data_IF_142042104939
#
_entry.id   IF_142042104939
#
_cell.length_a   1.000
_cell.length_b   1.000
_cell.length_c   1.000
_cell.angle_alpha   90.00
_cell.angle_beta   90.00
_cell.angle_gamma   90.00
#
_symmetry.space_group_name_H-M   'P 1'
#
loop_
_entity.id
_entity.type
_entity.pdbx_description
1 polymer ?
#
# COMPACT_ATOMS: atom_id res chain seq x y z
N UNK A 1 -23.99 1.90 2.20
CA UNK A 1 -24.13 2.08 3.58
C UNK A 1 -23.17 1.15 4.08
N UNK A 2 -22.72 -0.16 2.94
CA UNK A 2 -21.33 -1.19 3.80
C UNK A 2 -20.31 -0.52 3.34
N UNK A 3 -19.87 0.15 2.51
CA UNK A 3 -18.30 0.94 2.33
C UNK A 3 -18.26 1.90 3.59
N UNK A 4 -19.02 2.74 3.85
CA UNK A 4 -18.90 3.49 4.76
C UNK A 4 -19.23 2.78 6.20
N UNK A 5 -19.55 1.89 6.50
CA UNK A 5 -19.56 0.85 7.34
C UNK A 5 -17.80 0.36 7.72
N UNK A 6 -17.21 0.13 6.16
CA UNK A 6 -15.88 -0.58 6.59
C UNK A 6 -14.76 0.57 7.31
N UNK A 7 -15.21 2.19 6.23
CA UNK A 7 -14.38 3.45 6.97
C UNK A 7 -14.19 3.30 8.11
N UNK A 8 -15.96 3.17 8.91
CA UNK A 8 -15.53 3.28 10.48
C UNK A 8 -15.03 2.32 11.21
N UNK A 9 -14.79 1.36 10.00
CA UNK A 9 -13.92 -0.03 11.25
C UNK A 9 -12.35 0.31 11.11
N UNK A 10 -12.35 0.60 9.81
CA UNK A 10 -10.46 0.52 9.21
C UNK A 10 -10.29 2.06 9.46
N UNK A 11 -10.97 2.90 9.62
CA UNK A 11 -10.52 4.02 10.03
C UNK A 11 -10.02 4.83 8.71
N UNK A 12 -9.31 6.20 8.57
CA UNK A 12 -8.73 7.26 7.49
C UNK A 12 -7.68 7.74 7.76
N UNK A 13 -6.72 7.73 7.28
CA UNK A 13 -5.25 8.56 7.88
C UNK A 13 -4.61 8.73 6.35
N UNK A 14 -5.03 9.88 5.90
CA UNK A 14 -4.34 10.64 4.80
C UNK A 14 -3.19 10.98 4.28
N UNK A 15 -2.10 11.04 5.25
CA UNK A 15 -0.91 11.42 5.09
C UNK A 15 -0.13 10.72 6.31
N UNK A 16 -0.67 9.11 6.41
CA UNK A 16 0.14 8.22 6.87
C UNK A 16 1.00 7.11 6.03
N UNK A 17 2.16 7.00 6.06
CA UNK A 17 3.15 5.65 5.88
C UNK A 17 3.50 6.14 4.16
N UNK A 18 2.77 5.41 3.10
CA UNK A 18 3.57 5.73 1.92
C UNK A 18 2.63 6.63 0.91
N UNK A 19 1.84 7.51 1.88
CA UNK A 19 1.19 8.65 1.60
C UNK A 19 2.42 9.43 1.53
N UNK A 20 3.29 9.51 1.84
CA UNK A 20 4.48 10.83 2.23
C UNK A 20 5.21 10.49 0.54
N UNK A 21 5.29 9.29 -0.36
CA UNK A 21 5.86 9.35 -1.24
C UNK A 21 4.62 9.64 -2.59
N UNK A 22 2.94 9.35 -2.20
CA UNK A 22 2.09 9.93 -3.18
C UNK A 22 1.46 11.04 -2.99
N UNK A 23 1.43 11.88 -2.05
CA UNK A 23 0.74 12.97 -1.97
C UNK A 23 1.29 13.57 -2.47
N UNK A 24 2.94 13.93 -1.92
CA UNK A 24 3.94 14.84 -2.24
C UNK A 24 3.73 14.55 -3.87
N UNK A 25 3.52 14.11 -4.66
CA UNK A 25 3.78 13.53 -6.56
C UNK A 25 2.43 14.36 -7.00
N UNK A 26 1.42 13.96 -6.23
CA UNK A 26 0.29 14.85 -6.51
C UNK A 26 0.22 16.37 -6.29
N UNK A 27 0.54 17.02 -4.75
CA UNK A 27 0.89 18.20 -5.22
C UNK A 27 1.34 19.18 -5.70
N UNK A 28 3.14 18.03 -6.28
CA UNK A 28 3.63 18.68 -6.91
C UNK A 28 3.63 19.12 -8.49
N UNK A 29 2.34 18.41 -8.74
CA UNK A 29 2.25 17.92 -10.22
C UNK A 29 1.02 19.38 -10.25
N UNK A 30 -0.05 19.63 -9.22
CA UNK A 30 -0.66 20.61 -8.47
C UNK A 30 -0.39 21.95 -8.83
N UNK A 31 1.36 22.56 -8.19
CA UNK A 31 1.53 23.60 -7.53
C UNK A 31 3.53 22.55 -7.67
N UNK A 32 3.93 23.43 -8.70
CA UNK A 32 5.42 23.02 -9.32
C UNK A 32 6.29 23.33 -8.15
N UNK A 33 6.13 24.57 -7.77
CA UNK A 33 6.97 25.05 -6.64
C UNK A 33 7.53 24.74 -5.56
N UNK A 34 6.39 23.93 -4.91
CA UNK A 34 6.28 22.64 -4.03
C UNK A 34 8.15 21.79 -4.26
N UNK A 35 8.54 21.33 -3.16
CA UNK A 35 9.30 20.57 -3.04
C UNK A 35 10.53 21.12 -3.61
N UNK A 36 11.45 21.68 -3.85
CA UNK A 36 12.67 22.20 -4.97
C UNK A 36 13.63 21.32 -4.21
N UNK A 37 13.91 20.54 -2.89
CA UNK A 37 15.27 19.08 -2.91
C UNK A 37 14.42 18.29 -2.41
N UNK A 38 14.87 16.85 -2.90
CA UNK A 38 14.91 15.54 -2.53
C UNK A 38 13.65 15.20 -3.07
N UNK A 39 12.63 15.69 -4.41
CA UNK A 39 11.93 15.63 -5.18
C UNK A 39 11.96 14.21 -5.30
N UNK A 40 13.04 13.72 -5.92
CA UNK A 40 13.45 12.30 -6.50
C UNK A 40 13.06 11.04 -5.46
N UNK A 41 12.94 11.32 -4.31
CA UNK A 41 12.63 10.31 -3.11
C UNK A 41 11.24 9.93 -4.12
N UNK A 42 10.29 10.94 -4.29
CA UNK A 42 8.93 10.53 -4.82
C UNK A 42 8.64 10.66 -5.88
N UNK A 43 9.63 11.47 -7.10
CA UNK A 43 8.92 11.63 -8.46
C UNK A 43 9.42 10.17 -8.89
N UNK A 44 10.69 9.49 -8.47
CA UNK A 44 10.91 8.37 -9.39
C UNK A 44 9.64 7.32 -9.00
N UNK A 45 8.67 7.41 -8.27
CA UNK A 45 7.91 6.22 -8.39
C UNK A 45 6.80 6.66 -9.11
N UNK A 46 6.70 7.89 -9.51
CA UNK A 46 5.20 8.71 -9.55
C UNK A 46 5.01 8.92 -11.26
N UNK A 47 6.74 8.54 -11.94
CA UNK A 47 6.90 8.52 -12.65
C UNK A 47 6.39 7.41 -14.28
N UNK A 48 6.61 6.39 -13.24
CA UNK A 48 6.41 4.96 -13.55
C UNK A 48 4.62 4.58 -13.52
N UNK A 49 3.51 5.89 -13.28
CA UNK A 49 1.97 5.51 -12.88
C UNK A 49 1.79 6.81 -13.27
N UNK A 50 0.55 6.88 -13.49
CA UNK A 50 -0.70 7.55 -14.05
C UNK A 50 -1.57 8.38 -12.65
N UNK A 51 -1.35 7.56 -11.31
CA UNK A 51 -2.12 7.72 -10.51
C UNK A 51 -1.83 9.26 -9.86
N UNK A 52 -0.93 9.96 -10.10
CA UNK A 52 -0.48 10.95 -9.45
C UNK A 52 -1.77 12.05 -10.44
N UNK A 53 -1.46 11.73 -11.73
CA UNK A 53 -1.91 12.77 -12.35
C UNK A 53 -3.49 12.39 -12.79
N UNK A 54 -4.05 11.18 -12.44
CA UNK A 54 -5.39 10.94 -12.30
C UNK A 54 -5.91 11.86 -11.44
N UNK A 55 -5.42 12.28 -10.30
CA UNK A 55 -6.13 12.03 -9.00
C UNK A 55 -6.02 13.82 -8.98
N UNK A 56 -4.82 14.47 -9.70
CA UNK A 56 -4.45 16.00 -9.93
C UNK A 56 -5.30 15.92 -10.74
N UNK A 57 -5.80 15.30 -11.79
CA UNK A 57 -6.92 16.28 -12.89
C UNK A 57 -7.91 16.27 -11.93
N UNK A 58 -8.54 15.35 -11.31
CA UNK A 58 -9.99 15.27 -10.42
C UNK A 58 -9.88 16.94 -10.34
N UNK A 59 -9.04 16.73 -9.33
CA UNK A 59 -8.47 18.66 -8.21
C UNK A 59 -9.16 18.91 -9.22
N UNK A 60 -8.34 19.46 -10.53
CA UNK A 60 -8.64 20.50 -11.40
C UNK A 60 -10.21 20.65 -12.23
N UNK A 61 -10.28 19.40 -12.46
CA UNK A 61 -11.36 19.85 -13.26
C UNK A 61 -13.02 19.63 -12.33
N UNK A 62 -12.87 19.58 -11.25
CA UNK A 62 -14.39 19.18 -10.32
C UNK A 62 -14.09 20.50 -9.43
N UNK A 63 -12.80 21.53 -9.24
CA UNK A 63 -12.71 22.65 -8.22
C UNK A 63 -12.24 22.09 -6.88
N UNK A 64 -12.61 20.99 -6.56
CA UNK A 64 -13.05 20.20 -5.01
C UNK A 64 -11.82 20.61 -4.54
N UNK A 65 -11.32 20.92 -3.27
CA UNK A 65 -10.54 20.73 -1.69
C UNK A 65 -9.62 19.49 -2.16
N UNK A 66 -8.20 19.26 -2.32
CA UNK A 66 -7.67 18.41 -1.94
C UNK A 66 -7.99 17.40 -1.24
N UNK A 67 -8.09 17.58 -0.26
CA UNK A 67 -8.18 16.38 0.76
C UNK A 67 -9.85 15.57 0.66
N UNK A 68 -10.54 16.71 0.08
CA UNK A 68 -12.15 15.86 -0.64
C UNK A 68 -11.85 15.29 -1.62
N UNK A 69 -11.24 15.06 -2.65
CA UNK A 69 -10.98 14.57 -3.42
C UNK A 69 -10.19 13.38 -3.24
N UNK A 70 -9.10 13.17 -2.28
CA UNK A 70 -8.25 12.09 -1.64
C UNK A 70 -9.49 11.42 -0.69
N UNK A 71 -10.13 11.80 -0.06
CA UNK A 71 -10.69 11.09 0.61
C UNK A 71 -11.92 10.32 -0.33
N UNK A 72 -12.37 11.13 -1.02
CA UNK A 72 -13.89 10.48 -2.02
C UNK A 72 -13.22 9.16 -2.92
N UNK A 73 -11.49 9.87 -3.56
CA UNK A 73 -11.07 8.73 -4.21
C UNK A 73 -10.50 7.04 -3.66
N UNK A 74 -10.62 7.28 -2.17
CA UNK A 74 -10.35 6.35 -1.06
C UNK A 74 -12.29 5.79 -1.02
N UNK A 75 -12.60 6.32 -0.50
CA UNK A 75 -14.23 6.02 -0.16
C UNK A 75 -15.00 4.89 -1.56
N UNK A 76 -14.42 5.80 -2.38
CA UNK A 76 -14.74 5.00 -4.22
C UNK A 76 -13.91 3.73 -4.47
N UNK A 77 -12.49 3.40 -3.91
CA UNK A 77 -11.98 2.62 -4.14
C UNK A 77 -12.24 1.29 -3.05
N UNK A 78 -12.53 1.29 -2.26
CA UNK A 78 -13.43 0.79 -1.31
C UNK A 78 -14.42 0.23 -1.81
N UNK A 79 -15.44 0.70 -2.15
CA UNK A 79 -17.09 0.66 -3.35
C UNK A 79 -16.66 -0.10 -3.93
N UNK A 80 -15.82 0.03 -5.20
CA UNK A 80 -15.41 -0.09 -6.20
C UNK A 80 -14.99 -1.02 -6.10
N UNK A 81 -14.32 -1.96 -4.90
CA UNK A 81 -13.63 -3.30 -4.44
C UNK A 81 -14.87 -4.04 -3.99
N UNK A 82 -15.38 -3.60 -2.78
CA UNK A 82 -16.71 -4.08 -2.59
C UNK A 82 -17.57 -4.45 -3.85
N UNK A 83 -17.56 -4.05 -4.54
CA UNK A 83 -18.92 -4.28 -6.12
C UNK A 83 -18.46 -5.27 -6.89
N UNK A 84 -16.92 -5.45 -7.05
CA UNK A 84 -16.07 -6.27 -7.81
C UNK A 84 -16.15 -7.75 -6.68
N UNK A 85 -16.36 -7.41 -5.90
CA UNK A 85 -16.32 -9.17 -4.61
C UNK A 85 -17.66 -9.37 -4.59
N UNK A 86 -18.80 -8.53 -4.81
CA UNK A 86 -20.34 -8.70 -5.37
C UNK A 86 -20.49 -9.95 -6.30
N UNK A 87 -19.62 -9.22 -7.54
CA UNK A 87 -19.90 -9.72 -8.78
C UNK A 87 -19.33 -11.54 -8.68
N UNK A 88 -17.62 -11.20 -7.84
CA UNK A 88 -17.63 -12.76 -7.61
C UNK A 88 -18.35 -13.82 -6.55
N UNK A 89 -18.69 -13.03 -5.79
CA UNK A 89 -19.45 -13.83 -5.06
C UNK A 89 -21.35 -14.17 -5.82
N UNK A 90 -21.07 -13.54 -6.71
CA UNK A 90 -22.54 -14.02 -7.91
C UNK A 90 -22.37 -14.99 -8.59
N UNK A 91 -20.98 -15.34 -8.88
CA UNK A 91 -20.64 -15.81 -9.88
C UNK A 91 -20.17 -17.33 -8.62
N UNK A 92 -20.21 -17.28 -7.75
CA UNK A 92 -19.21 -18.27 -7.09
C UNK A 92 -20.78 -18.86 -5.85
N UNK A 93 -21.37 -18.11 -5.61
CA UNK A 93 -22.31 -18.59 -4.89
C UNK A 93 -23.72 -18.51 -5.36
N UNK A 94 -25.13 -19.01 -5.09
CA UNK A 94 -26.56 -18.71 -5.46
C UNK A 94 -27.73 -18.07 -4.29
N UNK A 95 -26.94 -18.89 -3.36
CA UNK A 95 -27.57 -18.34 -2.11
C UNK A 95 -27.54 -17.03 -1.43
N UNK A 96 -28.54 -15.61 -1.41
CA UNK A 96 -28.18 -14.40 -1.42
C UNK A 96 -27.84 -14.41 -0.21
N UNK A 97 -27.42 -14.91 0.95
CA UNK A 97 -26.60 -15.08 1.98
C UNK A 97 -25.34 -15.19 2.23
N UNK A 98 -25.03 -15.88 0.92
CA UNK A 98 -23.79 -16.35 1.10
C UNK A 98 -22.76 -15.09 0.09
N UNK A 99 -23.76 -14.77 -0.67
CA UNK A 99 -23.49 -13.39 -1.34
C UNK A 99 -22.54 -12.00 -0.62
N UNK A 100 -23.98 -11.66 0.64
CA UNK A 100 -23.89 -11.02 1.08
C UNK A 100 -22.68 -11.36 2.38
N UNK A 101 -22.49 -12.33 2.72
CA UNK A 101 -21.55 -13.19 3.78
C UNK A 101 -20.15 -12.89 3.14
N UNK A 102 -19.80 -13.18 1.55
CA UNK A 102 -19.11 -13.02 1.07
C UNK A 102 -18.22 -11.40 1.33
N UNK A 103 -19.21 -10.44 1.17
CA UNK A 103 -18.99 -9.12 0.90
C UNK A 103 -18.29 -8.36 2.12
N UNK A 104 -19.49 -9.10 3.21
CA UNK A 104 -19.04 -8.05 4.62
C UNK A 104 -17.93 -8.61 5.03
N UNK A 105 -17.80 -9.73 4.81
CA UNK A 105 -16.31 -10.28 5.54
C UNK A 105 -15.70 -9.82 5.09
N UNK A 106 -15.05 -9.41 3.58
CA UNK A 106 -14.04 -8.40 2.94
C UNK A 106 -14.05 -7.36 3.42
N UNK A 107 -15.11 -6.65 4.07
CA UNK A 107 -15.44 -5.42 4.67
C UNK A 107 -14.89 -5.55 5.55
N UNK A 108 -15.04 -6.02 6.41
CA UNK A 108 -14.95 -6.76 8.00
C UNK A 108 -12.93 -6.37 8.05
N UNK A 109 -12.10 -7.10 7.06
CA UNK A 109 -10.95 -7.55 6.65
C UNK A 109 -10.17 -6.67 6.03
N UNK A 110 -10.72 -5.87 5.29
CA UNK A 110 -9.81 -4.82 4.40
C UNK A 110 -8.28 -4.19 5.26
N UNK A 111 -8.63 -3.98 6.69
CA UNK A 111 -7.45 -3.47 6.75
C UNK A 111 -6.29 -5.36 7.22
N UNK A 112 -6.57 -6.44 7.19
CA UNK A 112 -5.69 -7.70 7.36
C UNK A 112 -4.74 -7.86 6.62
N UNK A 113 -3.76 -7.88 7.63
CA UNK A 113 -1.95 -8.30 7.07
C UNK A 113 -2.22 -9.38 6.03
N UNK A 114 -1.49 -9.32 4.86
CA UNK A 114 -1.40 -10.25 4.38
C UNK A 114 0.20 -10.74 4.58
N UNK A 115 0.52 -11.95 5.37
CA UNK A 115 1.40 -12.65 5.32
C UNK A 115 2.75 -11.37 5.84
N UNK A 116 3.97 -11.56 5.80
CA UNK A 116 5.15 -10.72 5.74
C UNK A 116 5.60 -9.73 4.74
N UNK A 117 4.03 -9.94 3.37
CA UNK A 117 4.27 -8.31 2.41
C UNK A 117 4.66 -6.80 2.84
N UNK A 118 4.10 -7.20 3.65
CA UNK A 118 3.88 -5.36 4.49
C UNK A 118 2.80 -4.75 3.69
N UNK A 119 1.57 -5.73 3.35
CA UNK A 119 0.38 -5.20 3.12
C UNK A 119 -0.28 -5.46 3.93
N UNK A 120 -1.66 -4.31 3.62
CA UNK A 120 -3.04 -4.66 3.75
C UNK A 120 -3.81 -5.50 2.55
N UNK A 121 -5.05 -5.84 2.75
CA UNK A 121 -5.96 -6.03 1.62
C UNK A 121 -6.27 -5.13 0.97
N UNK A 122 -6.68 -3.35 1.95
CA UNK A 122 -6.64 -2.30 1.39
C UNK A 122 -6.25 -1.27 2.66
N UNK A 123 -4.84 -0.70 2.26
CA UNK A 123 -4.51 0.33 3.25
C UNK A 123 -5.47 1.39 3.70
N UNK A 124 -5.03 2.01 5.14
CA UNK A 124 -5.92 3.08 5.77
C UNK A 124 -5.82 4.65 4.95
N UNK A 125 -5.29 4.57 3.74
CA UNK A 125 -5.00 5.84 2.76
C UNK A 125 -4.86 5.64 1.64
N UNK A 126 -5.64 6.56 0.58
CA UNK A 126 -5.47 6.41 -0.56
C UNK A 126 -3.96 5.99 -1.36
N UNK A 127 -4.26 4.69 -1.86
CA UNK A 127 -2.59 4.38 -2.53
C UNK A 127 -2.99 4.25 -4.56
N UNK A 128 -2.12 3.94 -5.23
CA UNK A 128 -2.45 3.01 -6.41
C UNK A 128 -2.51 2.02 -5.94
N UNK A 129 -2.40 0.93 -4.99
CA UNK A 129 -2.90 -0.22 -4.84
C UNK A 129 -4.60 -0.22 -4.63
N UNK A 130 -4.97 0.69 -4.09
CA UNK A 130 -6.47 0.70 -4.17
C UNK A 130 -7.28 0.46 -5.12
N UNK A 131 -6.32 1.52 -6.12
CA UNK A 131 -7.39 1.51 -7.57
C UNK A 131 -6.72 -0.07 -7.81
N UNK A 132 -5.39 -0.15 -8.32
CA UNK A 132 -5.05 -1.36 -8.53
C UNK A 132 -6.15 -2.82 -8.27
N UNK A 133 -6.40 -2.87 -6.98
CA UNK A 133 -7.02 -3.45 -6.51
C UNK A 133 -7.93 -4.21 -7.05
N UNK A 134 -8.94 -3.04 -6.96
CA UNK A 134 -10.69 -3.35 -7.84
C UNK A 134 -10.56 -3.94 -9.21
N UNK A 135 -9.70 -2.82 -9.73
CA UNK A 135 -9.39 -3.56 -11.37
C UNK A 135 -8.60 -4.96 -11.61
N UNK A 136 -7.99 -5.27 -10.81
CA UNK A 136 -7.59 -6.81 -10.67
C UNK A 136 -8.94 -7.88 -10.72
N UNK A 137 -9.62 -7.27 -9.63
CA UNK A 137 -11.27 -7.77 -9.30
C UNK A 137 -11.64 -8.06 -10.54
N UNK A 138 -12.18 -7.00 -11.45
CA UNK A 138 -13.05 -6.70 -12.24
C UNK A 138 -12.39 -7.60 -13.47
N UNK A 139 -10.78 -7.29 -13.36
CA UNK A 139 -10.27 -7.43 -14.35
C UNK A 139 -10.21 -9.30 -14.77
N UNK A 140 -10.07 -9.96 -13.91
CA UNK A 140 -10.30 -11.40 -13.10
C UNK A 140 -11.91 -12.01 -13.63
N UNK A 141 -12.37 -10.88 -13.41
CA UNK A 141 -13.62 -11.05 -13.61
C UNK A 141 -14.51 -11.43 -14.78
N UNK A 142 -13.90 -10.44 -15.70
CA UNK A 142 -13.71 -10.51 -17.18
C UNK A 142 -13.33 -11.37 -17.54
N UNK A 143 -11.91 -11.68 -17.15
CA UNK A 143 -11.43 -12.99 -18.27
C UNK A 143 -12.18 -14.41 -17.60
N UNK A 144 -12.77 -14.20 -16.79
CA UNK A 144 -13.77 -15.97 -15.87
C UNK A 144 -14.95 -15.54 -16.77
N UNK A 145 -15.70 -14.48 -17.68
CA UNK A 145 -16.62 -14.10 -18.21
C UNK A 145 -16.59 -14.43 -19.91
N UNK A 146 -15.10 -14.59 -19.68
CA UNK A 146 -15.06 -14.98 -21.59
C UNK A 146 -14.82 -12.93 -22.01
N UNK A 147 -15.01 -12.46 -21.46
CA UNK A 147 -15.14 -10.54 -21.64
C UNK A 147 -13.57 -9.80 -21.94
N UNK A 148 -13.16 -10.58 -23.03
CA UNK A 148 -11.49 -10.41 -23.43
C UNK A 148 -11.15 -8.93 -23.28
N UNK A 149 -11.75 -8.32 -24.06
CA UNK A 149 -12.42 -6.76 -24.49
C UNK A 149 -11.94 -5.89 -23.18
N UNK A 150 -13.07 -5.91 -21.81
CA UNK A 150 -12.94 -5.79 -20.78
C UNK A 150 -11.53 -6.15 -20.26
N UNK A 151 -11.67 -7.29 -20.27
CA UNK A 151 -10.47 -8.11 -19.41
C UNK A 151 -9.09 -6.95 -19.85
N UNK A 152 -8.61 -6.86 -20.39
CA UNK A 152 -7.96 -5.82 -21.61
C UNK A 152 -8.08 -4.31 -20.80
N UNK A 153 -8.92 -3.62 -21.20
CA UNK A 153 -9.07 -2.86 -20.24
C UNK A 153 -8.95 -2.42 -18.73
N UNK A 154 -9.24 -3.25 -18.00
CA UNK A 154 -8.99 -3.53 -16.98
C UNK A 154 -7.83 -3.35 -16.54
N UNK A 155 -6.72 -4.65 -17.45
CA UNK A 155 -5.30 -4.36 -17.20
C UNK A 155 -4.37 -3.29 -17.74
N UNK A 156 -4.78 -2.53 -18.75
CA UNK A 156 -4.44 -1.47 -19.19
C UNK A 156 -4.61 -0.26 -18.16
N UNK A 157 -5.80 -0.10 -17.55
CA UNK A 157 -5.70 0.48 -16.48
C UNK A 157 -5.06 0.13 -15.36
N UNK A 158 -5.24 -1.08 -14.95
CA UNK A 158 -4.05 -1.76 -13.81
C UNK A 158 -2.94 -1.31 -14.14
N UNK A 159 -2.09 -1.66 -15.10
CA UNK A 159 -0.50 -1.75 -15.66
C UNK A 159 -0.40 0.35 -15.51
N UNK A 160 -1.21 1.18 -15.93
CA UNK A 160 -1.10 2.47 -15.58
C UNK A 160 -0.97 2.97 -14.40
N UNK A 161 -1.77 2.36 -13.67
CA UNK A 161 -2.07 2.76 -12.41
C UNK A 161 -1.47 2.11 -11.06
N UNK A 162 -0.84 1.05 -11.44
CA UNK A 162 0.23 0.39 -10.51
C UNK A 162 0.74 -0.97 -11.13
N UNK A 163 1.96 -0.60 -11.79
CA UNK A 163 2.65 -1.39 -12.65
C UNK A 163 2.61 -2.78 -12.22
N UNK A 164 3.32 -2.93 -11.07
CA UNK A 164 3.87 -4.25 -10.66
C UNK A 164 2.60 -4.98 -10.15
N UNK A 165 1.72 -4.46 -9.44
CA UNK A 165 0.23 -5.34 -8.89
C UNK A 165 -0.38 -5.61 -10.24
N UNK A 166 -0.67 -4.76 -11.23
CA UNK A 166 -0.87 -5.06 -12.49
C UNK A 166 -0.46 -6.71 -12.87
N UNK A 167 1.17 -6.92 -13.28
CA UNK A 167 1.55 -8.20 -13.72
C UNK A 167 0.87 -10.03 -12.45
N UNK A 168 0.70 -9.50 -11.28
CA UNK A 168 -0.44 -10.09 -10.51
C UNK A 168 -1.65 -10.50 -10.77
N UNK A 169 -2.39 -9.33 -11.26
CA UNK A 169 -4.07 -9.57 -11.44
C UNK A 169 -4.03 -10.45 -13.23
N UNK A 170 -2.96 -9.31 -13.81
CA UNK A 170 -3.05 -10.24 -15.40
C UNK A 170 -2.77 -12.08 -15.49
N UNK A 171 -1.63 -11.80 -14.51
CA UNK A 171 -1.19 -13.11 -14.58
C UNK A 171 -2.33 -14.43 -14.32
N UNK A 172 -3.09 -14.40 -13.07
CA UNK A 172 -4.59 -14.94 -12.66
C UNK A 172 -5.04 -14.75 -13.51
N UNK A 173 -5.53 -13.39 -14.15
CA UNK A 173 -7.11 -13.74 -15.11
C UNK A 173 -6.50 -14.36 -16.05
N UNK A 174 -5.15 -14.45 -16.76
CA UNK A 174 -4.57 -15.58 -18.12
C UNK A 174 -5.00 -16.70 -17.54
N UNK A 175 -4.33 -17.44 -16.27
CA UNK A 175 -4.57 -18.26 -15.91
C UNK A 175 -5.90 -19.12 -15.90
N UNK A 176 -6.95 -18.03 -14.74
CA UNK A 176 -8.10 -18.23 -14.59
C UNK A 176 -8.81 -18.79 -16.28
N UNK A 177 -8.87 -18.05 -17.04
CA UNK A 177 -9.19 -18.20 -18.39
C UNK A 177 -9.10 -19.65 -19.23
N UNK A 178 -7.45 -19.22 -18.97
CA UNK A 178 -7.01 -20.82 -19.68
C UNK A 178 -7.31 -22.26 -18.82
N UNK A 179 -7.81 -21.95 -17.73
CA UNK A 179 -8.30 -23.64 -17.17
C UNK A 179 -9.69 -23.72 -17.17
N UNK A 180 -10.31 -22.58 -17.42
CA UNK A 180 -11.83 -22.40 -17.67
C UNK A 180 -12.37 -23.48 -18.95
N UNK A 181 -11.40 -22.91 -19.88
CA UNK A 181 -11.43 -22.89 -21.42
C UNK A 181 -10.96 -24.36 -21.46
N UNK A 182 -10.12 -25.03 -20.90
CA UNK A 182 -9.37 -26.64 -20.54
C UNK A 182 -10.50 -27.51 -19.95
N UNK A 183 -11.15 -26.73 -18.65
CA UNK A 183 -12.55 -27.66 -18.26
C UNK A 183 -13.53 -27.73 -19.38
N UNK A 184 -14.32 -26.67 -20.13
CA UNK A 184 -15.22 -26.18 -21.01
C UNK A 184 -14.73 -26.95 -22.70
N UNK A 185 -13.27 -28.25 -22.43
CA UNK A 185 -13.24 -29.11 -23.19
C UNK A 185 -12.91 -28.13 -24.92
N UNK A 186 -13.14 -26.74 -24.45
CA UNK A 186 -12.59 -25.58 -25.60
C UNK A 186 -11.29 -25.70 -26.40
N UNK A 187 -10.65 -26.09 -27.36
CA UNK A 187 -9.79 -26.46 -28.18
C UNK A 187 -8.91 -25.14 -28.60
N UNK A 188 -8.14 -24.41 -27.49
CA UNK A 188 -7.63 -22.92 -27.67
C UNK A 188 -6.22 -23.20 -27.52
N UNK A 189 -5.35 -22.81 -28.10
CA UNK A 189 -3.50 -22.60 -28.40
C UNK A 189 -3.63 -21.97 -27.07
N UNK A 190 -2.85 -21.98 -26.35
CA UNK A 190 -2.19 -21.98 -24.62
C UNK A 190 -1.68 -20.35 -24.99
N UNK A 191 -2.41 -19.08 -25.17
CA UNK A 191 -1.74 -18.16 -24.79
C UNK A 191 -0.85 -17.60 -23.45
N UNK A 192 0.91 -18.32 -24.27
CA UNK A 192 1.92 -17.69 -23.40
C UNK A 192 2.18 -16.56 -23.32
N UNK A 193 1.04 -15.58 -22.75
CA UNK A 193 2.04 -14.50 -22.80
C UNK A 193 2.94 -14.07 -21.61
N UNK A 194 4.10 -15.10 -21.19
CA UNK A 194 5.09 -14.81 -20.91
C UNK A 194 6.26 -14.18 -21.70
N UNK A 195 6.12 -12.53 -21.71
CA UNK A 195 7.19 -11.96 -21.93
C UNK A 195 6.60 -10.78 -21.86
N UNK A 196 6.23 -9.55 -20.82
CA UNK A 196 7.09 -8.16 -20.73
C UNK A 196 7.99 -8.47 -19.49
N UNK A 197 8.96 -8.71 -18.87
CA UNK A 197 9.77 -8.19 -18.58
C UNK A 197 10.33 -7.26 -19.43
N UNK A 198 9.87 -5.71 -19.34
CA UNK A 198 10.49 -4.53 -19.93
C UNK A 198 11.55 -4.28 -19.29
N UNK A 199 12.68 -4.28 -19.72
CA UNK A 199 14.00 -4.05 -19.77
C UNK A 199 14.55 -3.54 -18.57
N UNK A 200 14.12 -4.51 -17.15
CA UNK A 200 14.85 -4.58 -15.92
C UNK A 200 15.85 -4.74 -15.84
N UNK A 201 16.61 -3.85 -16.44
CA UNK A 201 18.40 -3.96 -16.64
C UNK A 201 18.87 -4.58 -15.84
N UNK A 202 18.97 -6.18 -16.09
CA UNK A 202 19.63 -6.73 -15.42
C UNK A 202 20.97 -6.79 -14.54
N UNK A 203 20.72 -6.58 -13.23
CA UNK A 203 22.04 -6.10 -12.42
C UNK A 203 22.53 -4.77 -11.87
N UNK A 204 21.69 -3.42 -11.91
CA UNK A 204 22.84 -2.62 -11.64
C UNK A 204 23.59 -2.86 -10.61
N UNK A 205 24.98 -2.59 -10.78
CA UNK A 205 25.85 -2.54 -9.51
C UNK A 205 25.00 -2.00 -7.94
N UNK A 206 25.12 -2.95 -7.02
CA UNK A 206 24.90 -3.09 -5.85
C UNK A 206 25.86 -2.52 -5.06
N UNK A 207 25.48 -0.90 -5.37
CA UNK A 207 26.30 -0.39 -4.25
C UNK A 207 26.11 -0.47 -2.55
N UNK A 208 27.22 -0.03 -1.63
CA UNK A 208 27.23 -0.43 -0.57
C UNK A 208 25.72 0.42 0.09
N UNK A 209 25.66 1.62 -0.32
CA UNK A 209 24.77 2.62 0.27
C UNK A 209 23.37 1.94 -0.06
N UNK A 210 23.17 1.36 -1.86
CA UNK A 210 22.28 0.67 -1.92
C UNK A 210 21.44 -0.89 -0.47
N UNK A 211 22.79 -1.52 -0.10
CA UNK A 211 22.84 -2.51 0.74
C UNK A 211 22.16 -1.92 1.85
N UNK A 212 22.76 -1.08 2.33
CA UNK A 212 22.39 -0.29 3.69
C UNK A 212 20.75 -0.24 3.43
N UNK A 213 20.64 0.58 2.42
CA UNK A 213 18.71 0.78 2.27
C UNK A 213 17.97 -0.91 2.24
N UNK A 214 18.43 -1.45 1.16
CA UNK A 214 17.50 -2.76 1.23
C UNK A 214 17.77 -3.80 2.40
N UNK A 215 18.65 -3.48 3.41
CA UNK A 215 18.58 -4.40 4.55
C UNK A 215 17.53 -3.91 5.95
N UNK A 216 17.17 -2.55 5.31
CA UNK A 216 16.09 -2.24 6.02
C UNK A 216 14.51 -2.50 5.45
N UNK A 217 14.48 -3.77 4.72
CA UNK A 217 13.51 -4.12 4.02
C UNK A 217 13.47 -5.64 3.98
N UNK A 218 13.30 -6.17 5.20
CA UNK A 218 13.28 -7.94 5.73
C UNK A 218 12.54 -8.15 5.14
N UNK A 219 10.83 -7.65 4.45
CA UNK A 219 9.72 -7.99 4.12
C UNK A 219 10.02 -8.40 2.28
N UNK A 220 11.29 -7.97 1.81
CA UNK A 220 11.80 -8.33 0.32
C UNK A 220 12.67 -10.08 0.69
N UNK A 221 13.02 -10.11 1.09
CA UNK A 221 13.40 -11.52 1.70
C UNK A 221 12.64 -12.68 2.52
N UNK A 222 12.66 -13.62 1.60
CA UNK A 222 11.66 -14.54 2.50
C UNK A 222 12.55 -15.83 3.43
N UNK A 223 13.60 -14.98 3.44
CA UNK A 223 14.02 -16.21 4.38
C UNK A 223 14.32 -15.53 5.50
N UNK A 224 13.97 -14.25 5.66
CA UNK A 224 13.89 -13.40 6.68
C UNK A 224 12.50 -13.15 7.18
N UNK A 225 11.42 -13.81 6.68
CA UNK A 225 10.21 -13.93 6.99
C UNK A 225 9.62 -14.38 8.40
N UNK A 226 8.92 -14.11 9.71
CA UNK A 226 8.87 -15.01 10.76
C UNK A 226 8.19 -16.10 10.39
N UNK A 227 8.11 -17.18 11.59
CA UNK A 227 7.53 -18.70 11.13
C UNK A 227 5.91 -18.08 10.80
N UNK A 228 5.57 -17.67 11.70
CA UNK A 228 3.65 -16.85 11.04
C UNK A 228 3.42 -16.46 9.77
N UNK A 229 4.54 -15.97 9.54
CA UNK A 229 4.29 -15.34 8.27
C UNK A 229 4.25 -16.49 6.54
N UNK A 230 5.20 -17.67 6.96
CA UNK A 230 5.55 -18.70 6.68
C UNK A 230 3.66 -19.38 6.62
N UNK A 231 3.57 -19.50 7.87
CA UNK A 231 1.86 -19.84 7.65
C UNK A 231 1.07 -19.19 7.03
N UNK A 232 1.08 -17.69 6.77
CA UNK A 232 0.61 -16.60 6.10
C UNK A 232 0.18 -17.32 4.30
N UNK A 233 1.67 -18.07 3.98
CA UNK A 233 1.50 -18.62 2.95
C UNK A 233 0.92 -19.61 2.58
N UNK A 234 1.25 -20.60 3.57
CA UNK A 234 0.87 -22.20 3.26
C UNK A 234 -1.12 -22.49 3.93
N UNK A 235 -1.28 -21.79 5.08
CA UNK A 235 -2.69 -22.03 4.89
C UNK A 235 -3.81 -21.45 4.66
N UNK A 236 -3.55 -20.25 3.72
CA UNK A 236 -4.46 -20.04 2.73
C UNK A 236 -4.44 -20.67 1.44
N UNK A 237 -3.30 -21.14 1.21
CA UNK A 237 -3.00 -22.50 0.37
C UNK A 237 -3.67 -23.98 0.30
N UNK A 238 -3.08 -23.97 1.42
CA UNK A 238 -4.14 -25.62 1.96
C UNK A 238 -5.62 -25.48 2.09
N UNK A 239 -6.29 -24.38 2.65
CA UNK A 239 -7.62 -23.55 3.03
C UNK A 239 -8.08 -23.99 1.10
N UNK A 240 -7.78 -23.46 0.86
CA UNK A 240 -8.06 -23.29 -1.39
C UNK A 240 -7.91 -24.69 -1.48
N UNK A 241 -7.05 -24.95 -1.34
CA UNK A 241 -6.53 -26.33 -1.90
C UNK A 241 -7.64 -27.23 -1.36
N UNK A 242 -8.09 -27.50 -0.11
CA UNK A 242 -9.39 -28.02 0.46
C UNK A 242 -10.42 -27.78 -0.05
N UNK A 243 -11.16 -26.78 -0.55
CA UNK A 243 -12.34 -25.77 -1.03
C UNK A 243 -12.13 -26.34 -2.94
N UNK A 244 -11.25 -26.69 -3.82
CA UNK A 244 -10.52 -27.05 -4.63
C UNK A 244 -11.35 -28.44 -4.72
N UNK A 245 -10.95 -29.30 -4.41
CA UNK A 245 -11.13 -30.43 -3.89
C UNK A 245 -13.22 -31.27 -4.19
N UNK A 246 -12.47 -31.79 -5.27
CA UNK A 246 -14.36 -32.20 -6.05
C UNK A 246 -14.46 -33.68 -5.23
N UNK A 247 -15.00 -33.47 -3.84
CA UNK A 247 -15.06 -35.06 -3.38
C UNK A 247 -16.57 -35.08 -3.27
N UNK A 248 -17.31 -34.21 -3.41
CA UNK A 248 -19.18 -34.48 -3.83
C UNK A 248 -19.76 -33.05 -4.23
N UNK A 249 -20.86 -33.49 -5.44
CA UNK A 249 -21.54 -32.73 -5.73
C UNK A 249 -22.34 -31.44 -5.02
N UNK A 250 -21.75 -30.84 -4.01
CA UNK A 250 -21.93 -30.18 -3.21
C UNK A 250 -21.64 -28.73 -3.23
N UNK A 251 -20.48 -28.61 -4.09
CA UNK A 251 -19.82 -27.11 -3.71
C UNK A 251 -19.98 -26.46 -5.56
N UNK A 252 -20.46 -25.10 -5.62
CA UNK A 252 -20.19 -24.90 -7.16
C UNK A 252 -19.07 -24.56 -8.07
N UNK A 253 -19.48 -25.34 -9.19
CA UNK A 253 -18.17 -25.63 -9.73
C UNK A 253 -17.55 -24.09 -9.94
N UNK A 254 -17.66 -23.16 -9.91
CA UNK A 254 -16.99 -21.85 -10.07
C UNK A 254 -15.93 -21.80 -8.92
N UNK A 255 -16.44 -22.11 -7.71
CA UNK A 255 -15.51 -21.92 -6.13
C UNK A 255 -14.29 -22.70 -6.42
N UNK A 256 -14.56 -24.54 -7.26
CA UNK A 256 -13.63 -25.55 -7.55
C UNK A 256 -12.41 -24.73 -7.97
N UNK A 257 -13.01 -24.35 -9.44
CA UNK A 257 -11.93 -23.88 -10.23
C UNK A 257 -10.83 -22.77 -9.53
N UNK A 258 -11.85 -21.32 -9.06
CA UNK A 258 -11.14 -20.62 -8.56
C UNK A 258 -10.16 -20.93 -7.85
N UNK A 259 -10.45 -21.85 -6.43
CA UNK A 259 -9.53 -22.46 -5.42
C UNK A 259 -8.35 -23.10 -5.79
N UNK A 260 -8.30 -23.81 -7.14
CA UNK A 260 -7.71 -24.58 -7.59
C UNK A 260 -6.20 -23.71 -8.64
N UNK A 261 -7.09 -23.01 -9.14
CA UNK A 261 -6.47 -21.82 -10.20
C UNK A 261 -5.32 -21.01 -8.81
N UNK A 262 -5.97 -20.54 -7.85
CA UNK A 262 -5.19 -20.11 -6.91
C UNK A 262 -3.89 -20.66 -6.20
N UNK A 263 -4.33 -21.64 -6.31
CA UNK A 263 -3.31 -22.90 -5.23
C UNK A 263 -2.27 -22.63 -6.68
N UNK A 264 -2.24 -22.60 -7.85
CA UNK A 264 -1.48 -23.25 -8.85
C UNK A 264 -0.68 -21.53 -8.72
N UNK A 265 -1.52 -20.52 -8.70
CA UNK A 265 -0.88 -19.03 -8.81
C UNK A 265 -0.30 -18.89 -7.23
N UNK A 266 -0.64 -19.29 -6.86
CA UNK A 266 0.49 -18.79 -5.15
C UNK A 266 1.66 -19.83 -5.09
N UNK A 267 1.37 -21.35 -5.99
CA UNK A 267 2.98 -21.95 -5.75
C UNK A 267 3.64 -21.40 -7.01
N UNK A 268 2.97 -20.75 -7.79
CA UNK A 268 4.29 -20.01 -9.10
C UNK A 268 4.80 -18.94 -8.64
N UNK A 269 4.34 -18.01 -7.92
CA UNK A 269 4.79 -17.01 -7.56
C UNK A 269 5.37 -16.99 -5.66
N UNK A 270 5.68 -18.38 -5.19
CA UNK A 270 6.25 -18.52 -4.54
C UNK A 270 7.46 -18.62 -4.80
N UNK A 271 7.57 -20.00 -6.18
CA UNK A 271 9.01 -20.37 -6.52
C UNK A 271 9.84 -19.13 -7.18
N UNK A 272 8.61 -18.23 -7.88
CA UNK A 272 9.81 -17.39 -8.09
C UNK A 272 10.67 -16.29 -7.18
N UNK A 273 9.52 -16.04 -5.96
CA UNK A 273 10.18 -15.65 -4.64
C UNK A 273 11.70 -16.44 -4.62
N UNK A 274 11.22 -17.59 -4.10
CA UNK A 274 12.79 -18.14 -3.49
C UNK A 274 13.51 -18.20 -4.94
N UNK A 275 13.74 -17.99 -5.84
CA UNK A 275 14.81 -17.80 -6.86
C UNK A 275 14.88 -16.44 -7.41
N UNK A 276 14.32 -15.59 -6.84
CA UNK A 276 14.92 -13.88 -6.89
C UNK A 276 15.42 -13.75 -5.35
N UNK A 277 14.90 -14.15 -4.34
CA UNK A 277 15.07 -13.34 -2.98
C UNK A 277 16.38 -14.16 -2.44
N UNK A 278 16.54 -15.47 -2.73
CA UNK A 278 17.17 -16.38 -1.96
C UNK A 278 18.79 -16.39 -2.63
N UNK A 279 19.13 -16.31 -4.07
CA UNK A 279 20.96 -15.66 -4.66
C UNK A 279 21.30 -14.71 -4.40
N UNK A 280 22.23 -14.30 -3.96
CA UNK A 280 22.85 -13.28 -3.85
C UNK A 280 23.09 -11.96 -4.66
N UNK A 281 23.70 -12.81 -6.02
CA UNK A 281 23.39 -12.51 -6.93
C UNK A 281 22.26 -11.41 -7.84
N UNK A 282 21.06 -11.93 -7.07
CA UNK A 282 19.30 -11.42 -7.48
C UNK A 282 18.87 -10.58 -6.45
N UNK A 283 19.97 -10.13 -5.50
CA UNK A 283 19.22 -9.06 -4.56
C UNK A 283 18.97 -7.57 -5.01
N UNK A 284 19.33 -7.23 -6.22
CA UNK A 284 17.96 -6.08 -6.84
C UNK A 284 17.43 -6.64 -7.59
N UNK A 285 17.15 -7.75 -8.07
CA UNK A 285 15.53 -8.17 -8.61
C UNK A 285 14.39 -8.48 -7.22
N UNK A 286 15.06 -8.47 -6.07
CA UNK A 286 14.03 -8.35 -4.77
C UNK A 286 12.84 -6.94 -5.03
N UNK A 287 13.21 -5.98 -5.16
CA UNK A 287 12.14 -5.14 -5.95
C UNK A 287 10.76 -5.62 -6.39
N UNK A 288 10.97 -6.42 -7.46
CA UNK A 288 9.84 -7.54 -7.84
C UNK A 288 8.94 -8.04 -6.69
N UNK A 289 9.27 -8.07 -5.54
CA UNK A 289 8.84 -8.20 -4.64
C UNK A 289 7.51 -9.48 -5.08
N UNK A 290 7.76 -10.51 -4.87
CA UNK A 290 6.55 -11.63 -5.77
C UNK A 290 5.39 -12.28 -5.06
N UNK A 291 5.94 -12.20 -3.47
CA UNK A 291 4.82 -12.59 -2.90
C UNK A 291 4.12 -11.55 -2.02
N UNK A 292 3.61 -10.02 -2.86
CA UNK A 292 3.01 -9.19 -2.88
C UNK A 292 1.25 -9.83 -3.71
N UNK A 293 1.98 -10.86 -4.79
CA UNK A 293 0.16 -11.96 -5.38
C UNK A 293 -0.25 -12.04 -3.99
N UNK A 294 -0.31 -12.88 -2.60
CA UNK A 294 -0.91 -12.83 -2.15
C UNK A 294 -1.78 -11.90 -1.63
N UNK A 295 -2.04 -10.68 -2.16
CA UNK A 295 -3.18 -9.71 -1.98
C UNK A 295 -4.43 -10.17 -2.23
N UNK A 296 -4.06 -10.88 -3.60
CA UNK A 296 -4.91 -10.87 -4.55
C UNK A 296 -6.00 -12.03 -4.20
N UNK A 297 -4.67 -12.97 -3.68
CA UNK A 297 -4.87 -14.67 -3.25
C UNK A 297 -6.22 -14.48 -1.66
N UNK A 298 -5.56 -13.64 -0.83
CA UNK A 298 -6.45 -13.72 0.32
C UNK A 298 -7.56 -12.88 0.55
N UNK A 299 -7.51 -11.68 -0.77
CA UNK A 299 -9.31 -11.01 -1.59
C UNK A 299 -10.15 -12.17 -1.72
N UNK A 300 -9.52 -13.05 -2.75
CA UNK A 300 -10.34 -14.56 -3.14
C UNK A 300 -10.53 -15.06 -2.47
N UNK A 301 -9.57 -15.80 -0.83
CA UNK A 301 -9.94 -16.38 0.11
C UNK A 301 -11.17 -16.07 1.05
N UNK A 302 -10.80 -14.14 1.06
CA UNK A 302 -12.15 -13.67 2.18
C UNK A 302 -13.39 -13.88 1.19
N UNK A 303 -13.72 -13.75 0.32
CA UNK A 303 -14.71 -14.05 -0.59
C UNK A 303 -15.62 -15.40 -0.20
N UNK A 304 -14.21 -16.22 -0.49
CA UNK A 304 -15.08 -17.63 -0.59
C UNK A 304 -15.32 -18.07 0.55
N UNK A 305 -14.43 -17.71 1.68
CA UNK A 305 -14.54 -18.06 3.24
C UNK A 305 -16.27 -17.40 3.77
N UNK A 306 -16.19 -16.33 3.57
CA UNK A 306 -17.75 -15.43 3.56
C UNK A 306 -18.22 -16.51 3.01
N UNK A 307 -18.28 -16.44 1.43
CA UNK A 307 -19.85 -17.36 1.24
C UNK A 307 -20.28 -18.47 1.51
N UNK A 308 -18.82 -19.56 1.84
CA UNK A 308 -19.25 -20.69 2.63
C UNK A 308 -19.77 -20.49 4.14
N UNK A 309 -19.12 -19.26 4.61
CA UNK A 309 -19.30 -18.99 6.40
C UNK A 309 -21.15 -18.51 6.30
N UNK A 310 -22.03 -18.17 4.92
CA UNK A 310 -22.93 -17.74 4.54
C UNK A 310 -24.32 -18.85 4.42
N UNK A 311 -23.51 -19.82 3.62
CA UNK A 311 -24.33 -20.75 2.89
C UNK A 311 -24.22 -22.07 4.58
N UNK A 312 -23.50 -22.03 5.22
CA UNK A 312 -23.18 -23.77 6.02
C UNK A 312 -23.54 -22.70 7.49
N UNK A 313 -22.81 -22.00 7.77
CA UNK A 313 -23.25 -20.56 9.52
C UNK A 313 -24.23 -20.13 9.87
N UNK A 314 -23.69 -19.17 9.07
CA UNK A 314 -25.01 -17.68 9.22
C UNK A 314 -26.35 -17.95 8.68
N UNK A 315 -26.57 -18.38 7.66
CA UNK A 315 -27.92 -18.62 6.84
C UNK A 315 -28.47 -17.02 7.04
N UNK A 316 -30.05 -17.40 7.25
CA UNK A 316 -31.07 -16.53 7.77
C UNK A 316 -30.98 -16.04 9.17
N UNK A 317 -29.64 -16.63 10.56
CA UNK A 317 -30.29 -16.34 11.47
C UNK A 317 -29.59 -15.01 11.87
N UNK A 318 -29.97 -13.87 12.01
CA UNK A 318 -29.42 -12.38 12.32
C UNK A 318 -28.83 -12.95 13.68
N UNK A 319 -28.75 -13.13 14.53
CA UNK A 319 -28.08 -13.75 15.95
C UNK A 319 -26.81 -14.21 15.39
N UNK A 320 -26.49 -14.79 14.47
CA UNK A 320 -25.19 -15.44 13.89
C UNK A 320 -24.39 -14.78 13.42
N UNK A 321 -24.92 -13.42 12.80
CA UNK A 321 -24.38 -12.67 12.04
C UNK A 321 -23.81 -11.45 13.31
N UNK A 322 -24.64 -11.39 13.83
CA UNK A 322 -23.93 -10.53 14.69
C UNK A 322 -22.94 -10.93 15.88
N UNK A 323 -22.97 -12.34 16.30
CA UNK A 323 -21.63 -13.28 17.14
C UNK A 323 -20.61 -13.46 16.48
N UNK A 324 -20.69 -13.35 14.91
CA UNK A 324 -19.53 -13.43 14.02
C UNK A 324 -18.78 -11.79 13.75
N UNK A 325 -19.46 -11.12 13.21
CA UNK A 325 -19.20 -9.62 12.69
C UNK A 325 -19.33 -8.96 13.70
N UNK A 326 -19.69 -8.74 14.45
CA UNK A 326 -19.43 -7.87 15.98
C UNK A 326 -17.76 -8.07 16.94
N UNK A 327 -17.61 -9.26 16.95
CA UNK A 327 -16.21 -9.25 17.65
C UNK A 327 -15.15 -9.02 16.41
N UNK A 328 -15.44 -9.21 15.33
CA UNK A 328 -14.19 -9.67 14.15
C UNK A 328 -14.22 -8.01 13.88
N UNK A 329 -15.43 -7.11 13.49
CA UNK A 329 -15.20 -5.55 13.32
C UNK A 329 -14.32 -4.79 14.26
N UNK A 330 -14.64 -5.43 15.80
CA UNK A 330 -14.79 -4.84 17.18
C UNK A 330 -12.48 -4.67 16.95
N UNK A 331 -12.51 -6.44 16.79
CA UNK A 331 -11.18 -6.44 16.70
C UNK A 331 -10.43 -5.61 15.67
N UNK A 332 -10.71 -5.54 14.23
CA UNK A 332 -10.03 -4.94 13.32
C UNK A 332 -9.98 -3.47 13.76
N UNK A 333 -11.63 -2.83 14.46
CA UNK A 333 -11.50 -1.40 15.17
C UNK A 333 -10.22 -0.90 15.69
N UNK A 334 -9.78 -2.01 16.88
CA UNK A 334 -9.40 -2.00 18.03
C UNK A 334 -7.73 -1.93 17.38
N UNK A 335 -7.41 -2.77 16.61
CA UNK A 335 -6.15 -2.98 15.74
C UNK A 335 -5.65 -1.63 15.49
N UNK A 336 -6.81 -1.07 14.51
CA UNK A 336 -6.18 0.14 14.34
C UNK A 336 -6.63 0.88 14.68
N UNK A 337 -7.13 1.84 16.01
CA UNK A 337 -7.03 1.97 16.91
C UNK A 337 -5.34 2.27 17.40
N UNK A 338 -4.93 1.12 18.40
CA UNK A 338 -3.59 0.99 18.67
C UNK A 338 -2.26 0.99 17.57
N UNK A 339 -2.79 1.35 16.36
CA UNK A 339 -1.59 1.59 15.28
C UNK A 339 -1.43 2.72 14.71
N UNK A 340 -2.66 3.62 15.26
CA UNK A 340 -2.75 5.05 15.10
C UNK A 340 -3.26 5.63 16.61
N UNK A 341 -2.51 6.03 17.37
CA UNK A 341 -2.95 5.89 19.19
C UNK A 341 -2.56 7.59 19.02
N UNK A 342 -2.14 7.98 18.34
CA UNK A 342 -2.08 9.87 18.77
C UNK A 342 -2.64 10.67 17.71
N UNK A 343 -3.35 9.56 16.49
CA UNK A 343 -4.78 10.51 15.91
C UNK A 343 -5.74 10.16 15.86
N UNK A 344 -7.51 11.13 15.81
CA UNK A 344 -8.33 10.39 15.51
C UNK A 344 -8.62 8.80 14.96
N UNK A 345 -9.42 8.25 14.73
CA UNK A 345 -9.68 7.16 13.88
C UNK A 345 -10.27 7.22 12.65
N UNK A 346 -10.83 8.42 11.80
CA UNK A 346 -10.78 9.36 10.81
C UNK A 346 -10.23 10.71 11.27
N UNK A 347 -9.18 11.01 10.27
CA UNK A 347 -8.95 12.34 9.92
C UNK A 347 -9.98 12.32 8.93
N UNK A 348 -11.05 13.50 9.40
CA UNK A 348 -11.74 14.22 8.52
C UNK A 348 -11.24 14.91 7.25
N UNK A 349 -11.37 15.01 6.45
CA UNK A 349 -11.02 16.46 5.60
C UNK A 349 -11.68 17.74 6.09
N UNK A 350 -10.83 18.55 5.85
CA UNK A 350 -10.89 20.14 6.71
C UNK A 350 -10.84 20.60 8.19
N UNK A 351 -10.66 18.84 8.75
CA UNK A 351 -10.71 19.39 10.29
C UNK A 351 -9.15 19.42 10.78
N UNK A 352 -9.19 19.86 11.33
CA UNK A 352 -7.77 20.28 12.47
C UNK A 352 -7.15 19.02 13.17
N UNK A 353 -5.95 18.81 12.68
CA UNK A 353 -5.85 17.52 13.41
C UNK A 353 -5.19 18.12 15.36
N UNK A 354 -5.40 16.62 16.07
CA UNK A 354 -5.30 16.80 17.42
C UNK A 354 -4.06 16.51 17.63
N UNK A 355 -3.14 15.70 16.41
CA UNK A 355 -1.72 14.98 16.62
C UNK A 355 -0.29 16.38 16.92
N UNK A 356 -0.10 16.11 17.68
CA UNK A 356 1.01 17.72 18.16
C UNK A 356 1.80 17.11 17.14
N UNK A 357 2.33 16.19 16.32
CA UNK A 357 3.10 16.21 14.93
C UNK A 357 2.78 16.86 13.76
N UNK A 358 1.36 16.57 13.25
CA UNK A 358 0.63 16.93 12.48
C UNK A 358 0.31 18.81 12.58
N UNK A 359 0.12 19.25 13.81
CA UNK A 359 -0.12 20.85 14.31
C UNK A 359 1.44 21.32 13.86
N UNK A 360 2.35 20.85 14.06
CA UNK A 360 3.77 21.73 13.46
C UNK A 360 4.06 21.52 12.04
N UNK A 361 3.47 20.60 11.73
CA UNK A 361 3.28 20.14 10.09
C UNK A 361 2.88 20.82 9.13
N UNK A 362 1.55 21.40 9.72
CA UNK A 362 0.23 22.22 9.28
C UNK A 362 1.09 23.97 9.51
N UNK A 363 1.72 23.97 10.97
CA UNK A 363 1.85 25.68 10.83
C UNK A 363 3.27 25.65 10.30
N UNK A 364 4.17 24.69 9.63
CA UNK A 364 5.02 24.72 9.20
C UNK A 364 4.88 25.19 7.53
N UNK A 365 3.46 24.26 6.78
CA UNK A 365 2.55 25.36 5.82
C UNK A 365 2.46 26.30 5.71
N UNK A 366 1.94 26.80 6.91
CA UNK A 366 1.30 27.78 6.99
C UNK A 366 2.73 29.08 7.07
N UNK A 367 3.45 29.12 8.21
CA UNK A 367 4.35 29.91 7.93
C UNK A 367 5.67 30.00 7.86
N UNK A 368 5.78 29.18 7.16
CA UNK A 368 7.74 29.18 6.02
C UNK A 368 7.27 28.86 4.60
N UNK A 369 8.50 29.86 3.97
CA UNK A 369 8.55 30.13 2.37
C UNK A 369 8.32 28.88 2.06
N UNK A 370 7.97 28.48 0.69
CA UNK A 370 7.78 27.22 0.19
C UNK A 370 8.74 26.44 -0.30
N UNK A 371 9.97 27.36 -0.29
CA UNK A 371 11.77 26.58 -0.56
C UNK A 371 12.01 26.01 0.15
N UNK A 372 11.46 26.46 1.82
CA UNK A 372 12.21 26.73 3.44
C UNK A 372 12.91 24.89 2.88
N UNK A 373 13.60 24.50 3.65
CA UNK A 373 14.23 23.56 3.27
C UNK A 373 15.01 22.77 4.84
N UNK A 374 13.91 21.67 5.28
CA UNK A 374 14.22 21.33 6.82
C UNK A 374 15.18 20.35 7.25
N UNK A 375 15.47 19.96 8.61
CA UNK A 375 16.55 18.74 8.87
C UNK A 375 15.04 18.57 10.04
N UNK A 376 14.77 17.16 10.05
CA UNK A 376 14.16 16.64 11.31
C UNK A 376 14.89 15.10 11.72
N UNK A 377 14.61 14.39 12.48
CA UNK A 377 14.62 13.65 13.30
C UNK A 377 14.63 12.10 11.86
N UNK A 378 15.87 11.72 11.22
CA UNK A 378 15.81 10.67 10.50
C UNK A 378 14.69 9.32 10.64
N UNK A 379 14.36 8.98 11.77
CA UNK A 379 13.56 8.31 11.88
C UNK A 379 12.30 8.88 13.06
N UNK A 380 11.92 10.16 12.31
CA UNK A 380 10.95 10.92 13.22
C UNK A 380 9.47 9.99 12.83
N UNK A 381 8.73 9.20 11.94
CA UNK A 381 7.70 8.51 11.65
C UNK A 381 7.63 7.13 12.61
N UNK A 382 8.48 7.29 12.90
CA UNK A 382 8.67 5.89 13.85
C UNK A 382 8.41 6.28 15.69
N UNK A 383 7.98 8.32 16.15
CA UNK A 383 7.82 8.46 16.65
C UNK A 383 6.23 9.21 16.44
N UNK A 384 5.69 9.43 15.28
CA UNK A 384 4.67 9.95 14.89
C UNK A 384 3.68 8.68 14.66
N UNK A 385 3.08 8.90 14.42
CA UNK A 385 1.61 7.66 13.94
C UNK A 385 1.94 7.18 12.41
N UNK A 386 3.30 7.59 11.95
CA UNK A 386 3.75 7.15 10.98
C UNK A 386 3.26 8.66 9.50
N UNK A 387 3.11 9.32 10.02
CA UNK A 387 2.25 10.36 8.97
C UNK A 387 4.06 11.29 8.14
N UNK A 388 3.39 11.64 7.17
CA UNK A 388 4.36 11.94 6.26
C UNK A 388 4.84 13.43 6.20
N UNK A 389 5.54 14.38 7.07
CA UNK A 389 6.62 15.23 6.25
C UNK A 389 5.85 16.37 5.51
N UNK A 390 6.37 15.48 4.03
CA UNK A 390 6.07 16.33 2.45
C UNK A 390 4.77 16.04 2.33
N UNK A 391 3.91 15.11 2.88
CA UNK A 391 2.77 15.05 2.61
C UNK A 391 2.15 16.29 3.30
N UNK A 392 1.94 16.54 4.65
CA UNK A 392 1.65 17.57 5.38
C UNK A 392 1.82 18.91 5.43
N UNK A 393 3.64 19.23 5.28
CA UNK A 393 4.00 20.45 5.91
C UNK A 393 4.51 20.77 4.37
N UNK A 394 4.10 20.41 3.33
CA UNK A 394 4.42 20.68 1.87
C UNK A 394 5.82 21.42 1.66
N UNK A 395 7.00 21.18 2.34
CA UNK A 395 8.00 21.64 2.59
C UNK A 395 9.56 20.16 1.63
N UNK A 396 10.33 21.11 1.37
CA UNK A 396 11.38 20.07 1.31
C UNK A 396 11.35 19.27 2.76
N UNK A 397 12.91 18.21 3.00
CA UNK A 397 14.08 17.85 4.16
C UNK A 397 14.68 16.98 3.46
N UNK A 398 15.58 16.79 4.31
CA UNK A 398 16.86 15.79 4.17
C UNK A 398 16.01 15.00 4.53
N UNK A 399 16.48 13.64 3.88
CA UNK A 399 16.21 12.19 3.68
C UNK A 399 16.00 11.88 5.25
N UNK A 400 15.08 10.81 5.21
CA UNK A 400 14.88 9.96 6.19
C UNK A 400 15.16 8.60 6.01
N UNK A 401 15.11 7.73 6.97
CA UNK A 401 15.65 6.20 6.68
C UNK A 401 14.04 5.36 7.03
N UNK A 402 12.67 6.13 7.18
CA UNK A 402 11.34 4.95 7.21
C UNK A 402 11.14 4.94 5.53
N UNK A 403 11.29 5.89 5.08
CA UNK A 403 10.56 6.12 3.83
C UNK A 403 11.17 6.43 2.72
N UNK A 404 12.11 7.04 2.51
CA UNK A 404 13.05 7.73 1.77
C UNK A 404 13.80 6.34 1.22
N UNK A 405 14.45 5.57 2.30
CA UNK A 405 14.96 4.30 2.27
C UNK A 405 14.29 2.94 0.77
N UNK A 406 13.24 3.52 1.12
CA UNK A 406 11.79 2.44 0.01
C UNK A 406 11.92 2.70 -1.28
N UNK A 407 12.23 4.18 -1.64
CA UNK A 407 12.82 4.92 -2.68
C UNK A 407 13.62 4.06 -3.14
N UNK A 408 14.98 4.24 -2.69
CA UNK A 408 15.93 3.91 -3.02
C UNK A 408 16.41 2.02 -2.95
N UNK A 409 15.69 1.57 -3.04
CA UNK A 409 15.32 0.42 -2.55
C UNK A 409 14.23 -0.46 -3.98
N UNK A 410 13.70 0.42 -4.42
CA UNK A 410 12.90 0.34 -5.54
C UNK A 410 13.88 1.14 -7.06
N UNK A 411 14.71 2.06 -6.50
CA UNK A 411 15.57 2.63 -7.55
C UNK A 411 17.17 2.83 -7.36
N UNK A 412 17.63 1.79 -7.36
CA UNK A 412 18.58 1.99 -7.20
C UNK A 412 20.24 2.28 -8.20
N UNK A 413 19.09 3.17 -8.98
CA UNK A 413 20.54 3.85 -9.69
C UNK A 413 21.09 5.06 -9.23
N UNK A 414 22.33 5.27 -8.70
CA UNK A 414 23.21 6.32 -8.32
C UNK A 414 23.07 7.38 -8.84
N UNK A 415 22.86 8.33 -8.40
CA UNK A 415 23.76 8.77 -6.92
C UNK A 415 22.36 8.81 -6.09
N UNK A 416 20.84 8.56 -6.32
CA UNK A 416 20.07 8.10 -5.20
C UNK A 416 20.80 7.81 -3.54
N UNK A 417 20.89 6.34 -3.92
CA UNK A 417 21.32 5.40 -2.98
C UNK A 417 22.42 6.15 -1.82
N UNK A 418 23.66 6.79 -2.55
CA UNK A 418 24.20 7.82 -2.04
C UNK A 418 24.36 9.05 -1.39
N UNK A 419 23.52 9.51 -1.85
CA UNK A 419 23.17 10.90 -1.20
C UNK A 419 22.12 10.66 0.21
N UNK A 420 20.95 9.23 0.10
CA UNK A 420 20.33 9.21 0.63
C UNK A 420 21.16 8.37 2.16
N UNK A 421 22.18 7.91 1.86
CA UNK A 421 22.76 7.07 2.87
C UNK A 421 23.83 8.25 3.69
N UNK A 422 24.45 9.32 2.74
CA UNK A 422 25.19 10.42 3.49
C UNK A 422 24.16 11.30 4.01
N UNK A 423 22.93 11.96 3.93
CA UNK A 423 22.01 12.41 4.26
C UNK A 423 21.53 11.95 5.82
N UNK A 424 21.19 10.72 5.80
CA UNK A 424 20.48 9.93 6.97
C UNK A 424 21.93 9.58 7.63
N UNK A 425 23.17 9.65 7.42
CA UNK A 425 24.28 9.14 8.20
C UNK A 425 24.82 10.58 8.65
N UNK A 426 24.17 11.94 8.36
CA UNK A 426 24.95 12.72 9.05
C UNK A 426 24.32 13.96 9.87
N UNK A 427 23.09 12.70 9.55
CA UNK A 427 22.00 13.64 10.83
C UNK A 427 21.86 11.74 12.00
N UNK A 428 22.37 11.25 12.03
CA UNK A 428 22.83 10.18 13.14
C UNK A 428 22.72 10.88 14.72
N UNK A 429 22.59 10.04 15.59
CA UNK A 429 22.58 10.06 16.68
C UNK A 429 21.52 11.80 16.87
N UNK A 430 20.45 11.97 16.28
CA UNK A 430 19.70 13.34 16.15
C UNK A 430 19.52 13.98 17.47
N UNK A 431 19.08 12.92 18.85
CA UNK A 431 18.65 13.72 20.14
C UNK A 431 19.80 14.24 20.81
N UNK A 432 20.96 13.97 20.25
CA UNK A 432 22.66 14.50 21.01
C UNK A 432 22.72 15.83 20.21
N UNK A 433 22.30 16.42 18.94
CA UNK A 433 22.50 17.21 18.48
C UNK A 433 22.65 18.78 19.36
N UNK A 434 23.65 19.80 19.15
CA UNK A 434 23.75 20.85 19.48
C UNK A 434 23.72 21.69 18.35
N UNK A 435 23.46 22.94 18.97
CA UNK A 435 23.64 23.99 17.75
C UNK A 435 24.51 23.71 16.38
N UNK A 436 25.82 24.11 17.11
CA UNK A 436 26.86 23.31 16.05
C UNK A 436 26.29 22.55 14.66
N UNK A 437 26.00 21.55 15.76
CA UNK A 437 25.62 20.06 14.38
C UNK A 437 24.51 20.80 12.96
N UNK A 438 23.42 21.39 13.79
CA UNK A 438 22.90 21.66 12.65
C UNK A 438 23.48 23.14 12.09
N UNK A 439 23.91 23.92 11.81
CA UNK A 439 24.71 24.65 11.28
C UNK A 439 25.88 24.23 10.49
N UNK A 440 26.14 22.40 10.89
CA UNK A 440 26.89 22.30 9.79
C UNK A 440 26.25 21.49 8.95
N UNK A 441 24.95 21.09 9.36
CA UNK A 441 23.88 20.40 7.90
C UNK A 441 23.52 21.86 7.31
N UNK A 442 23.01 23.05 7.85
CA UNK A 442 23.16 24.38 6.76
C UNK A 442 24.22 24.23 5.99
N UNK A 443 25.23 24.22 6.06
CA UNK A 443 26.36 24.52 5.36
C UNK A 443 26.54 23.36 4.55
N UNK A 444 26.39 22.12 4.47
CA UNK A 444 26.48 21.12 3.89
C UNK A 444 25.45 20.61 2.76
N UNK A 445 24.25 21.12 3.46
CA UNK A 445 23.36 21.39 2.57
C UNK A 445 22.08 22.68 2.06
N UNK A 446 22.57 23.16 2.80
CA UNK A 446 21.56 24.72 2.55
C UNK A 446 19.98 24.47 3.40
N UNK A 447 20.33 23.76 4.43
CA UNK A 447 18.71 23.72 4.94
C UNK A 447 19.16 24.74 5.72
N UNK A 448 17.63 25.33 6.63
CA UNK A 448 17.25 26.44 6.65
C UNK A 448 16.59 26.67 8.32
N UNK A 449 15.89 25.37 8.10
CA UNK A 449 14.79 25.23 9.59
C UNK A 449 14.77 23.51 10.05
N UNK A 450 14.70 23.64 11.18
CA UNK A 450 15.07 22.40 11.75
C UNK A 450 13.71 21.84 12.89
N UNK A 451 13.04 20.74 12.88
CA UNK A 451 11.82 20.05 13.71
C UNK A 451 12.78 19.19 14.33
N UNK A 452 12.42 19.37 16.13
CA UNK A 452 12.92 18.42 16.80
C UNK A 452 11.92 18.59 17.80
N UNK A 453 12.47 16.95 18.60
CA UNK A 453 11.87 16.93 20.19
C UNK A 453 11.83 18.28 21.05
N UNK A 454 11.32 18.31 22.21
CA UNK A 454 12.00 18.94 23.56
C UNK A 454 12.89 18.30 24.29
N UNK A 455 13.72 18.89 25.10
CA UNK A 455 13.94 20.14 25.36
C UNK A 455 14.80 21.05 23.99
N UNK A 456 14.59 22.41 24.25
CA UNK A 456 15.14 23.49 23.38
C UNK A 456 16.42 23.60 23.40
N UNK A 457 17.32 23.35 21.95
CA UNK A 457 19.01 23.68 22.33
C UNK A 457 19.11 25.11 22.53
N UNK A 458 20.33 25.35 23.01
CA UNK A 458 20.86 26.95 23.02
C UNK A 458 21.28 27.41 21.98
N UNK A 459 20.76 28.38 21.68
CA UNK A 459 21.42 29.24 20.30
C UNK A 459 20.52 28.70 19.20
N UNK A 460 19.52 28.47 18.76
CA UNK A 460 18.66 28.25 18.29
C UNK A 460 17.19 29.29 18.44
N UNK A 461 16.77 29.86 17.52
CA UNK A 461 15.72 30.68 17.28
C UNK A 461 14.42 29.48 17.18
N UNK A 462 13.06 29.58 18.20
CA UNK A 462 12.22 28.02 17.80
C UNK A 462 10.98 29.90 17.73
N UNK A 463 10.45 29.88 16.79
CA UNK A 463 9.27 30.28 16.82
C UNK A 463 8.00 29.65 17.08
N UNK A 464 7.68 28.50 17.20
CA UNK A 464 6.58 27.23 17.11
C UNK A 464 7.42 26.48 18.40
N UNK A 465 6.11 26.53 19.00
CA UNK A 465 6.51 25.04 20.35
C UNK A 465 5.18 24.72 20.59
N UNK A 466 5.18 23.22 20.73
CA UNK A 466 4.26 22.48 21.18
C UNK A 466 4.07 21.78 22.22
N UNK A 467 3.89 20.78 23.10
CA UNK A 467 3.97 20.08 24.14
C UNK A 467 4.96 18.87 23.62
N UNK A 468 5.18 18.78 22.23
CA UNK A 468 6.52 17.69 22.30
C UNK A 468 7.34 17.95 21.19
N UNK A 469 6.92 19.23 20.80
CA UNK A 469 8.13 19.79 19.01
C UNK A 469 8.23 21.07 19.19
N UNK A 470 9.49 21.27 18.71
CA UNK A 470 9.89 22.51 18.14
C UNK A 470 10.84 22.97 16.68
N UNK A 471 9.67 24.12 16.57
CA UNK A 471 10.20 24.22 15.05
C UNK A 471 11.11 25.43 14.95
N UNK A 472 12.46 25.18 14.82
CA UNK A 472 13.87 26.48 14.76
C UNK A 472 14.44 26.75 13.32
N UNK A 473 14.41 27.71 13.70
CA UNK A 473 15.45 28.75 12.40
C UNK A 473 16.62 28.48 12.33
N UNK A 474 17.03 28.30 11.12
CA UNK A 474 18.97 28.46 11.44
C UNK A 474 18.75 29.69 10.45
N UNK A 475 19.51 30.64 11.58
CA UNK A 475 20.01 31.82 10.80
C UNK A 475 21.14 32.15 9.90
#
# INVERSE_FOLDING_TARGET
>A
MLTFAAVLVHGYHPAAEDAEIYIPGIKKLLNPALYPFGSEFFLNHARLTQFERLIAATIRISDLPFDLVVFAWYVLSIFLTLLACWDWSAECFVEKESRFAAVVLVAALLTLPVAGTSLYIADQYLTPRSLALFAMLFGAHAAWRGRYLRFGAWSVFAVLIHPLMAVFGITYGLLLAGMKQSAEGTKTQPMWCLAAFADVGLLPACTDAYRAAVQTRSYFFILQWQWYEWIGIFAPLLLLWWLGRDKRKKQPPAVALVSRSLVIYGLFYFMIALLLTIPAPFETLARLQPMRSLQLLYAFLIILGGGLLGKYVLKRHALRWVILFLPLCAGMWFVQRQLFPMSPHIEWPGVAPSNNWLRAFEWIRGNTPSDAFFAIDPNYMLSDDQHGFRAVAERSRLADAVKDSGAVTMFPQPPLAEHWLEEVTDQRRWPAFKAADFYRLQRKYGINWVVRLRPAVAGLSCPYENEELLVCRLD
#
